data_IF_349237058689
#
_entry.id   IF_349237058689
#
_cell.length_a   1.000
_cell.length_b   1.000
_cell.length_c   1.000
_cell.angle_alpha   90.00
_cell.angle_beta   90.00
_cell.angle_gamma   90.00
#
_symmetry.space_group_name_H-M   'P 1'
#
loop_
_entity.id
_entity.type
_entity.pdbx_description
1 polymer ?
#
# COMPACT_ATOMS: atom_id res chain seq x y z
N UNK A 1 -21.97 -6.24 -24.56
CA UNK A 1 -21.99 -5.86 -24.30
C UNK A 1 -21.35 -5.81 -23.76
N UNK A 2 -20.42 -5.21 -23.84
CA UNK A 2 -19.59 -5.67 -23.42
C UNK A 2 -19.63 -5.21 -22.02
N UNK A 3 -19.29 -5.98 -21.81
CA UNK A 3 -19.03 -5.62 -20.80
C UNK A 3 -18.00 -5.40 -19.97
N UNK A 4 -17.47 -4.35 -20.40
CA UNK A 4 -16.43 -4.37 -19.71
C UNK A 4 -16.49 -4.30 -18.93
N UNK A 5 -16.28 -5.01 -17.69
CA UNK A 5 -15.84 -5.09 -16.64
C UNK A 5 -14.75 -3.89 -16.38
N UNK A 6 -14.71 -2.93 -16.28
CA UNK A 6 -14.05 -2.20 -15.75
C UNK A 6 -13.78 -2.63 -13.76
N UNK A 7 -12.99 -3.44 -14.29
CA UNK A 7 -12.13 -3.20 -12.79
C UNK A 7 -11.81 -2.49 -12.45
N UNK A 8 -11.98 -1.36 -12.21
CA UNK A 8 -11.56 -0.76 -11.54
C UNK A 8 -11.29 -0.58 -9.63
N UNK A 9 -9.89 -1.44 -9.84
CA UNK A 9 -9.96 -2.01 -8.12
C UNK A 9 -10.67 -0.53 -7.50
N UNK A 10 -11.12 -1.36 -6.10
CA UNK A 10 -11.63 -0.42 -5.08
C UNK A 10 -10.50 0.12 -4.28
N UNK A 11 -10.42 1.29 -3.54
CA UNK A 11 -9.50 2.14 -3.13
C UNK A 11 -8.90 1.22 -2.09
N UNK A 12 -9.47 0.26 -1.15
CA UNK A 12 -9.03 -0.45 -0.60
C UNK A 12 -8.70 -2.14 -1.02
N UNK A 13 -7.44 -2.17 -0.97
CA UNK A 13 -7.41 -4.17 -2.01
C UNK A 13 -6.25 -4.34 -0.98
N UNK A 14 -6.00 -5.92 -1.43
CA UNK A 14 -5.40 -7.19 -0.61
C UNK A 14 -3.67 -6.45 -0.86
N UNK A 15 -2.96 -6.78 0.08
CA UNK A 15 -1.69 -6.96 -0.76
C UNK A 15 -1.30 -7.56 -2.04
N UNK A 16 -1.57 -8.41 -2.50
CA UNK A 16 -1.52 -9.09 -3.50
C UNK A 16 -1.90 -8.18 -4.43
N UNK A 17 -3.19 -7.50 -4.24
CA UNK A 17 -3.39 -6.83 -5.32
C UNK A 17 -2.97 -5.54 -5.26
N UNK A 18 -2.53 -4.82 -4.22
CA UNK A 18 -1.43 -3.86 -4.12
C UNK A 18 -0.18 -3.84 -4.71
N UNK A 19 0.14 -5.31 -4.82
CA UNK A 19 1.62 -5.70 -5.69
C UNK A 19 1.86 -5.48 -6.82
N UNK A 20 0.41 -5.89 -7.41
CA UNK A 20 -0.20 -5.99 -9.11
C UNK A 20 -0.58 -4.62 -10.04
N UNK A 21 -0.90 -3.54 -9.06
CA UNK A 21 -0.93 -2.72 -9.23
C UNK A 21 0.25 -1.20 -8.98
N UNK A 22 1.03 -1.76 -8.24
CA UNK A 22 1.76 -0.81 -8.06
C UNK A 22 3.43 -1.19 -8.33
N UNK A 23 3.55 -2.28 -8.22
CA UNK A 23 5.01 -3.03 -8.49
C UNK A 23 5.44 -2.70 -7.25
N UNK A 24 5.52 -2.54 -5.93
CA UNK A 24 6.20 -2.36 -5.16
C UNK A 24 5.89 -4.00 -4.38
N UNK A 25 7.37 -4.19 -4.07
CA UNK A 25 7.70 -5.31 -3.77
C UNK A 25 7.33 -5.63 -2.15
N UNK A 26 7.04 -7.12 -1.51
CA UNK A 26 6.67 -7.64 -0.74
C UNK A 26 7.47 -6.65 1.09
N UNK A 27 8.15 -6.93 0.59
CA UNK A 27 9.24 -6.21 1.24
C UNK A 27 9.46 -4.55 1.63
N UNK A 28 9.17 -3.87 0.41
CA UNK A 28 8.60 -2.85 0.32
C UNK A 28 7.58 -2.63 1.05
N UNK A 29 6.49 -2.52 1.28
CA UNK A 29 5.28 -3.01 1.66
C UNK A 29 5.48 -2.87 3.17
N UNK A 30 6.24 -4.41 3.70
CA UNK A 30 6.27 -4.16 5.19
C UNK A 30 7.03 -3.52 6.04
N UNK A 31 8.19 -2.66 5.09
CA UNK A 31 8.96 -1.65 5.55
C UNK A 31 8.31 -0.96 5.56
N UNK A 32 7.77 -0.26 4.55
CA UNK A 32 6.78 1.00 4.83
C UNK A 32 5.57 1.70 5.84
N UNK A 33 4.86 0.11 5.91
CA UNK A 33 4.41 -0.58 7.44
C UNK A 33 4.61 -0.02 8.54
N UNK A 34 5.90 -0.20 8.34
CA UNK A 34 6.74 -0.26 9.95
C UNK A 34 7.38 0.65 9.78
N UNK A 35 7.24 1.62 8.74
CA UNK A 35 8.30 2.74 9.11
C UNK A 35 7.79 4.14 8.63
N UNK A 36 6.43 4.24 7.57
CA UNK A 36 6.19 5.68 6.86
C UNK A 36 4.69 5.41 6.92
N UNK A 37 4.22 4.62 6.60
CA UNK A 37 2.76 4.39 6.96
C UNK A 37 1.71 4.49 7.75
N UNK A 38 0.93 5.09 8.48
CA UNK A 38 0.09 5.56 9.18
C UNK A 38 -1.24 4.60 9.12
N UNK A 39 -1.45 3.55 10.10
CA UNK A 39 -2.92 3.00 9.88
C UNK A 39 -3.63 3.67 10.12
N UNK A 40 -4.84 3.78 9.00
CA UNK A 40 -6.15 4.18 8.74
C UNK A 40 -5.73 5.29 7.66
N UNK A 41 -4.34 5.35 7.64
CA UNK A 41 -4.24 6.32 6.15
C UNK A 41 -3.71 5.33 4.76
N UNK A 42 -2.65 4.55 5.51
CA UNK A 42 -2.37 4.04 3.86
C UNK A 42 -2.92 2.41 4.50
N UNK A 43 -3.01 2.20 5.43
CA UNK A 43 -3.42 0.47 5.66
C UNK A 43 -4.55 0.10 6.85
N UNK A 44 -5.31 -0.45 7.14
CA UNK A 44 -5.93 -0.58 7.95
C UNK A 44 -6.11 -2.06 8.15
N UNK A 45 -6.25 -2.66 9.29
CA UNK A 45 -6.45 -3.95 9.81
C UNK A 45 -8.12 -3.97 9.73
N UNK A 46 -8.74 -5.22 9.87
CA UNK A 46 -10.45 -5.41 9.39
C UNK A 46 -10.31 -6.82 10.47
N UNK A 47 -11.87 -6.88 10.61
CA UNK A 47 -11.97 -7.78 11.41
C UNK A 47 -13.67 -7.77 11.02
N UNK A 48 -14.50 -9.23 10.68
CA UNK A 48 -15.81 -9.37 10.84
C UNK A 48 -17.05 -8.74 12.12
N UNK A 49 -15.93 -8.80 13.15
CA UNK A 49 -16.72 -8.27 14.51
C UNK A 49 -16.12 -6.58 14.50
N UNK A 50 -15.67 -5.93 13.99
CA UNK A 50 -14.87 -4.49 13.67
C UNK A 50 -14.38 -4.52 15.25
N UNK A 51 -13.39 -5.36 15.21
CA UNK A 51 -12.19 -5.54 16.74
C UNK A 51 -11.41 -5.69 16.20
N UNK A 52 -10.75 -5.22 14.62
CA UNK A 52 -9.43 -5.63 14.51
C UNK A 52 -8.30 -5.84 15.48
N UNK A 53 -7.26 -6.27 15.39
CA UNK A 53 -6.00 -6.90 16.49
C UNK A 53 -5.10 -6.29 15.93
N UNK A 54 -3.73 -6.11 16.32
CA UNK A 54 -2.74 -6.13 15.55
C UNK A 54 -2.37 -7.51 14.62
N UNK A 55 -2.75 -8.56 14.62
CA UNK A 55 -2.33 -9.65 13.53
C UNK A 55 -3.76 -10.10 12.85
N UNK A 56 -4.60 -9.20 13.00
CA UNK A 56 -5.80 -9.11 12.00
C UNK A 56 -5.28 -9.12 10.46
N UNK A 57 -6.08 -8.94 9.10
CA UNK A 57 -5.57 -8.86 8.26
C UNK A 57 -5.63 -7.58 7.85
N UNK A 58 -4.89 -7.10 7.13
CA UNK A 58 -5.16 -5.69 6.49
C UNK A 58 -5.28 -5.34 4.90
N UNK A 59 -6.01 -4.40 5.11
CA UNK A 59 -6.33 -4.03 3.19
C UNK A 59 -5.51 -2.88 3.56
N UNK A 60 -5.23 -2.16 2.19
CA UNK A 60 -4.49 -1.17 1.90
C UNK A 60 -5.29 -0.24 0.67
N UNK A 61 -5.21 1.38 1.72
CA UNK A 61 -5.69 2.09 0.73
C UNK A 61 -4.52 2.98 -0.08
N UNK A 62 -5.02 2.20 -1.57
CA UNK A 62 -4.07 1.90 -3.36
C UNK A 62 -4.02 3.73 -3.33
N UNK A 63 -5.09 4.41 -3.10
CA UNK A 63 -4.82 6.17 -3.76
C UNK A 63 -3.74 6.91 -2.64
N UNK A 64 -3.82 6.31 -1.55
CA UNK A 64 -3.00 6.75 -0.24
C UNK A 64 -1.36 6.22 -0.52
N UNK A 65 -1.25 5.03 -1.27
CA UNK A 65 0.08 4.64 -0.84
C UNK A 65 0.23 5.37 -2.64
N UNK A 66 -0.16 5.62 -3.76
CA UNK A 66 0.28 6.10 -4.38
C UNK A 66 0.48 7.70 -4.31
N UNK A 67 -0.34 8.54 -3.00
CA UNK A 67 0.18 9.78 -2.66
C UNK A 67 1.83 9.86 -2.22
N UNK A 68 1.83 8.82 -1.41
CA UNK A 68 3.05 8.37 -0.73
C UNK A 68 4.11 8.59 -1.76
N UNK A 69 3.93 7.58 -2.91
CA UNK A 69 5.07 7.25 -3.94
C UNK A 69 5.03 8.68 -4.00
N UNK A 70 4.20 9.45 -4.39
CA UNK A 70 4.04 10.89 -4.95
C UNK A 70 5.03 12.34 -4.16
N UNK A 71 4.84 11.95 -3.05
CA UNK A 71 5.48 12.68 -1.79
C UNK A 71 6.84 12.55 -1.48
N UNK A 72 7.68 11.18 -2.10
CA UNK A 72 9.10 10.77 -2.06
C UNK A 72 9.72 12.12 -2.77
N UNK A 73 10.79 12.16 -2.12
CA UNK A 73 12.15 13.03 -2.06
C UNK A 73 13.07 12.21 -3.16
N UNK A 74 13.20 13.48 -4.15
CA UNK A 74 14.25 12.83 -5.16
C UNK A 74 15.67 11.93 -4.24
N UNK A 75 15.76 11.04 -5.07
CA UNK A 75 16.90 10.38 -4.21
C UNK A 75 18.41 11.30 -4.25
N UNK A 76 18.75 10.92 -3.21
CA UNK A 76 19.99 11.58 -3.04
C UNK A 76 21.38 10.52 -2.87
N UNK A 77 22.03 11.47 -4.36
CA UNK A 77 23.22 10.68 -4.85
C UNK A 77 23.96 10.11 -3.83
N UNK A 78 24.01 8.99 -4.11
CA UNK A 78 24.87 8.16 -3.30
C UNK A 78 26.55 8.77 -3.35
N UNK A 79 27.03 9.03 -2.58
CA UNK A 79 28.27 9.70 -2.02
C UNK A 79 29.82 8.55 -2.81
N UNK A 80 30.29 8.19 -3.47
CA UNK A 80 31.25 7.66 -4.03
C UNK A 80 32.32 8.51 -2.49
N UNK A 81 32.58 7.04 -2.20
CA UNK A 81 33.76 7.32 -1.32
C UNK A 81 34.91 7.11 -1.86
N UNK A 82 35.76 8.24 -1.92
CA UNK A 82 36.80 8.24 -3.12
C UNK A 82 38.07 7.56 -2.74
#
# INVERSE_FOLDING_TARGET
>A
MSDIIHLVPNKWVSEDLLIALTGLTKHAIKSAREKSWLEGREYRHYSGDCQPKDNSPILYNRHEVDNWVERQRPAIPRQKSA
#
